data_IF_963720960851
#
_entry.id   IF_963720960851
#
_cell.length_a   1.000
_cell.length_b   1.000
_cell.length_c   1.000
_cell.angle_alpha   90.00
_cell.angle_beta   90.00
_cell.angle_gamma   90.00
#
_symmetry.space_group_name_H-M   'P 1'
#
loop_
_entity.id
_entity.type
_entity.pdbx_description
1 polymer ?
#
# COMPACT_ATOMS: atom_id res chain seq x y z
N UNK A 1 19.68 18.75 -14.61
CA UNK A 1 18.42 19.44 -14.46
C UNK A 1 17.53 18.76 -13.39
N UNK A 2 17.37 18.90 -12.18
CA UNK A 2 16.46 18.67 -11.18
C UNK A 2 15.18 19.42 -11.69
N UNK A 3 14.39 18.83 -12.16
CA UNK A 3 13.15 18.92 -12.84
C UNK A 3 12.39 19.50 -10.89
N UNK A 4 12.06 20.48 -10.78
CA UNK A 4 11.20 20.94 -9.97
C UNK A 4 9.80 20.23 -9.66
N UNK A 5 9.84 18.30 -9.56
CA UNK A 5 8.96 17.77 -9.50
C UNK A 5 7.63 17.96 -8.23
N UNK A 6 6.63 18.87 -8.64
CA UNK A 6 5.70 19.24 -7.59
C UNK A 6 4.89 18.19 -7.66
N UNK A 7 4.48 17.64 -6.23
CA UNK A 7 3.60 16.72 -5.96
C UNK A 7 2.78 16.91 -5.28
N UNK A 8 1.70 15.81 -5.53
CA UNK A 8 0.30 16.30 -5.67
C UNK A 8 -0.05 16.11 -4.16
N UNK A 9 0.46 15.13 -3.38
CA UNK A 9 -0.09 14.58 -2.76
C UNK A 9 -0.84 13.82 -2.62
N UNK A 10 -1.56 13.39 -3.77
CA UNK A 10 -2.93 12.71 -3.96
C UNK A 10 -2.75 11.24 -4.22
N UNK A 11 -3.20 10.24 -3.22
CA UNK A 11 -3.21 8.89 -3.58
C UNK A 11 -4.07 8.15 -4.15
N UNK A 12 -3.70 7.11 -4.80
CA UNK A 12 -5.23 6.43 -5.91
C UNK A 12 -6.21 5.59 -4.80
N UNK A 13 -6.94 5.17 -5.56
CA UNK A 13 -8.24 4.38 -4.65
C UNK A 13 -7.67 3.18 -4.33
N UNK A 14 -8.03 3.03 -3.30
CA UNK A 14 -7.55 1.44 -2.90
C UNK A 14 -7.88 0.33 -3.51
N UNK A 15 -9.59 0.27 -4.25
CA UNK A 15 -8.92 -0.99 -5.69
C UNK A 15 -8.62 -0.58 -6.53
N UNK A 16 -7.96 0.53 -6.70
CA UNK A 16 -7.21 0.86 -8.24
C UNK A 16 -5.86 0.51 -7.97
N UNK A 17 -5.17 0.55 -6.51
CA UNK A 17 -3.86 0.11 -6.41
C UNK A 17 -4.02 -1.26 -6.17
N UNK A 18 -4.82 -2.22 -5.87
CA UNK A 18 -4.60 -3.28 -5.50
C UNK A 18 -4.99 -4.24 -6.95
N UNK A 19 -5.58 -3.70 -7.55
CA UNK A 19 -5.55 -3.70 -9.16
C UNK A 19 -4.46 -3.95 -10.11
N UNK A 20 -3.99 -2.72 -9.98
CA UNK A 20 -2.21 -2.64 -10.12
C UNK A 20 -1.58 -3.21 -9.71
N UNK A 21 -1.21 -3.75 -8.19
CA UNK A 21 -0.54 -4.51 -7.63
C UNK A 21 -0.73 -6.03 -8.33
N UNK A 22 -1.84 -6.56 -8.37
CA UNK A 22 -2.15 -7.33 -8.87
C UNK A 22 -1.96 -8.09 -10.55
N UNK A 23 -1.62 -6.82 -11.36
CA UNK A 23 -0.97 -6.56 -12.27
C UNK A 23 0.31 -6.60 -12.23
N UNK A 24 1.43 -6.35 -11.53
CA UNK A 24 2.37 -6.50 -11.62
C UNK A 24 3.13 -7.94 -10.79
N UNK A 25 1.93 -8.16 -9.78
CA UNK A 25 2.65 -9.36 -9.57
C UNK A 25 2.46 -10.95 -10.37
N UNK A 26 1.32 -10.37 -11.36
CA UNK A 26 1.63 -11.49 -12.19
C UNK A 26 2.42 -11.61 -13.37
N UNK A 27 2.82 -11.05 -13.41
CA UNK A 27 4.50 -11.42 -13.83
C UNK A 27 5.50 -12.38 -13.37
N UNK A 28 5.17 -12.53 -12.46
CA UNK A 28 5.51 -14.23 -11.54
C UNK A 28 4.51 -14.48 -10.71
N UNK A 29 3.88 -15.17 -11.84
CA UNK A 29 2.44 -16.01 -10.77
C UNK A 29 2.80 -17.02 -9.73
N UNK A 30 3.30 -18.02 -10.01
CA UNK A 30 3.60 -18.89 -9.24
C UNK A 30 3.94 -18.78 -7.58
N UNK A 31 5.20 -17.27 -8.01
CA UNK A 31 5.59 -17.06 -6.58
C UNK A 31 4.98 -16.30 -5.94
N UNK A 32 3.62 -15.65 -6.15
CA UNK A 32 2.49 -14.67 -5.69
C UNK A 32 0.83 -14.97 -5.87
N UNK A 33 0.91 -16.66 -6.22
CA UNK A 33 -0.53 -16.53 -6.26
C UNK A 33 -1.39 -16.58 -5.71
N UNK A 34 -1.53 -17.26 -4.13
CA UNK A 34 -2.30 -17.18 -3.25
C UNK A 34 -2.21 -15.67 -2.79
N UNK A 35 -1.43 -14.57 -2.62
CA UNK A 35 -1.38 -13.29 -2.67
C UNK A 35 -2.41 -12.49 -3.67
N UNK A 36 -2.05 -13.01 -5.24
CA UNK A 36 -2.73 -12.37 -6.38
C UNK A 36 -4.31 -12.90 -6.25
N UNK A 37 -4.79 -14.43 -5.53
CA UNK A 37 -5.62 -14.41 -5.06
C UNK A 37 -6.98 -13.83 -4.62
N UNK A 38 -6.12 -13.63 -3.28
CA UNK A 38 -6.84 -12.45 -2.58
C UNK A 38 -6.54 -11.07 -2.52
N UNK A 39 -5.92 -10.70 -2.79
CA UNK A 39 -6.29 -8.92 -3.24
C UNK A 39 -7.17 -8.47 -3.92
N UNK A 40 -8.48 -9.20 -4.39
CA UNK A 40 -9.70 -8.67 -4.53
C UNK A 40 -10.94 -8.34 -3.70
N UNK A 41 -10.43 -9.42 -2.60
CA UNK A 41 -11.06 -9.01 -1.55
C UNK A 41 -10.28 -7.70 -0.39
N UNK A 42 -8.51 -7.33 -0.76
CA UNK A 42 -8.36 -6.74 0.31
C UNK A 42 -8.82 -5.12 0.12
N UNK A 43 -8.81 -4.54 1.35
CA UNK A 43 -9.17 -3.41 1.65
C UNK A 43 -7.56 -2.38 1.46
N UNK A 44 -7.37 -1.14 1.29
CA UNK A 44 -5.97 -0.22 1.73
C UNK A 44 -6.78 0.95 2.51
N UNK A 45 -6.00 0.64 3.66
CA UNK A 45 -5.65 2.19 4.33
C UNK A 45 -4.65 2.75 4.55
N UNK A 46 -4.43 4.04 3.93
CA UNK A 46 -3.37 4.90 4.23
C UNK A 46 -3.69 5.81 5.08
N UNK A 47 -2.20 6.10 5.70
CA UNK A 47 -1.79 6.92 6.61
C UNK A 47 -1.15 7.59 6.23
N UNK A 48 -0.84 9.28 5.61
CA UNK A 48 0.33 10.05 5.16
C UNK A 48 0.57 9.89 6.80
N UNK A 49 1.99 10.50 6.84
CA UNK A 49 2.87 10.73 7.73
C UNK A 49 3.19 12.26 6.94
N UNK A 50 2.43 13.00 7.78
CA UNK A 50 2.44 15.08 7.31
C UNK A 50 3.53 15.14 7.81
N UNK A 51 4.90 15.50 6.95
CA UNK A 51 6.04 16.16 7.70
C UNK A 51 5.45 17.21 7.07
N UNK A 52 5.51 18.23 8.54
CA UNK A 52 5.28 19.55 8.37
C UNK A 52 6.74 20.17 7.42
N UNK A 53 6.12 21.17 6.61
CA UNK A 53 6.59 21.93 5.59
C UNK A 53 8.14 22.40 6.50
N UNK A 54 9.36 22.12 6.53
CA UNK A 54 10.77 22.83 6.85
C UNK A 54 10.39 23.96 6.10
N UNK A 55 10.10 25.51 6.92
CA UNK A 55 10.24 26.65 5.70
C UNK A 55 11.85 26.74 6.18
N UNK A 56 12.52 26.50 5.00
CA UNK A 56 14.49 26.87 5.31
C UNK A 56 13.78 28.13 4.38
N UNK A 57 13.77 29.09 5.12
CA UNK A 57 13.60 30.97 4.19
C UNK A 57 12.61 30.84 3.39
N UNK A 58 12.81 31.65 2.67
CA UNK A 58 11.93 32.14 1.49
C UNK A 58 11.25 30.93 0.23
N UNK A 59 11.81 29.91 0.34
CA UNK A 59 11.41 28.74 -0.52
C UNK A 59 10.93 27.64 -0.27
N UNK A 60 9.13 27.06 -0.49
CA UNK A 60 9.23 26.19 -0.31
C UNK A 60 9.60 24.80 -1.23
N UNK A 61 10.61 23.91 0.01
CA UNK A 61 11.37 22.52 -0.56
C UNK A 61 9.81 21.63 -0.13
N UNK A 62 9.22 21.07 -1.69
CA UNK A 62 8.46 20.06 -1.32
C UNK A 62 9.47 18.69 -1.63
N UNK A 63 8.98 18.03 -0.44
CA UNK A 63 9.81 16.95 0.18
C UNK A 63 8.50 15.85 0.26
N UNK A 64 9.50 13.99 -0.21
CA UNK A 64 8.58 13.28 -0.24
C UNK A 64 8.13 13.00 1.55
N UNK A 65 6.79 12.89 1.40
CA UNK A 65 5.90 12.37 2.59
C UNK A 65 6.34 10.84 2.89
N UNK A 66 6.41 10.35 4.26
CA UNK A 66 6.22 9.37 4.76
C UNK A 66 4.96 8.62 4.37
N UNK A 67 4.61 7.76 4.26
CA UNK A 67 3.01 6.40 3.84
C UNK A 67 3.01 5.63 4.60
N UNK A 68 2.12 5.47 5.36
CA UNK A 68 1.91 4.43 6.50
C UNK A 68 0.59 3.54 5.55
N UNK A 69 0.86 2.23 5.08
CA UNK A 69 0.11 1.09 4.31
C UNK A 69 -0.10 -0.15 4.76
N UNK A 70 -1.34 -0.17 4.77
CA UNK A 70 -1.72 -1.50 5.83
C UNK A 70 -3.29 -1.55 4.57
N UNK A 71 -2.80 -3.34 4.48
CA UNK A 71 -3.59 -4.11 3.74
C UNK A 71 -4.54 -4.74 4.84
N UNK A 72 -5.54 -5.01 4.49
CA UNK A 72 -6.72 -5.73 5.59
C UNK A 72 -6.97 -7.17 4.18
N UNK A 73 -7.39 -7.89 5.13
CA UNK A 73 -8.02 -9.24 3.94
C UNK A 73 -8.61 -10.13 4.99
N UNK A 74 -10.23 -10.47 4.43
CA UNK A 74 -10.83 -11.04 5.50
C UNK A 74 -10.04 -12.10 6.46
N UNK A 75 -10.32 -12.74 7.54
CA UNK A 75 -9.58 -13.49 8.56
C UNK A 75 -8.93 -14.46 7.52
N UNK A 76 -10.01 -15.20 7.04
CA UNK A 76 -9.89 -16.39 6.50
C UNK A 76 -8.83 -16.68 5.55
N UNK A 77 -8.68 -15.35 4.69
CA UNK A 77 -8.06 -15.47 3.88
C UNK A 77 -6.48 -14.96 4.26
N UNK A 78 -6.49 -14.17 5.50
CA UNK A 78 -5.58 -13.91 5.61
C UNK A 78 -4.73 -14.99 6.67
N UNK A 79 -5.17 -16.17 7.46
CA UNK A 79 -5.21 -16.81 7.75
C UNK A 79 -3.87 -18.22 6.80
N UNK A 80 -4.88 -17.71 5.55
CA UNK A 80 -4.30 -18.67 4.53
C UNK A 80 -2.81 -18.68 3.90
N UNK A 81 -2.54 -17.16 3.92
CA UNK A 81 -1.60 -16.66 3.49
C UNK A 81 -0.45 -16.26 4.81
N UNK A 82 -0.83 -16.83 5.99
CA UNK A 82 0.54 -16.73 7.15
C UNK A 82 1.83 -17.23 6.76
N UNK A 83 1.45 -18.66 5.95
CA UNK A 83 2.98 -19.18 5.59
C UNK A 83 3.59 -19.11 4.94
N UNK A 84 2.93 -18.04 3.32
CA UNK A 84 3.44 -17.74 2.43
C UNK A 84 4.17 -15.98 2.81
N UNK A 85 3.29 -15.37 3.75
CA UNK A 85 3.67 -14.14 4.13
C UNK A 85 4.65 -14.01 4.90
N UNK A 86 6.21 -14.69 4.79
CA UNK A 86 7.41 -14.21 5.42
C UNK A 86 7.65 -13.03 5.12
N UNK A 87 8.98 -12.66 6.06
CA UNK A 87 9.40 -11.32 6.13
C UNK A 87 9.67 -10.99 4.64
N UNK A 88 10.48 -11.45 4.01
CA UNK A 88 11.37 -11.29 2.99
C UNK A 88 10.32 -10.56 1.76
N UNK A 89 9.54 -11.60 2.01
CA UNK A 89 8.26 -11.39 0.60
C UNK A 89 7.37 -10.27 1.24
N UNK A 90 7.22 -10.20 2.62
CA UNK A 90 6.34 -8.48 3.26
C UNK A 90 7.20 -7.64 2.39
N UNK A 91 8.57 -7.47 2.13
CA UNK A 91 9.06 -6.17 2.15
C UNK A 91 8.91 -6.76 0.43
N UNK A 92 9.30 -7.52 -0.03
CA UNK A 92 8.88 -7.80 -2.11
C UNK A 92 7.90 -6.86 -2.57
N UNK A 93 6.56 -7.21 -1.66
CA UNK A 93 5.38 -6.94 -1.65
C UNK A 93 5.49 -5.58 -1.25
N UNK A 94 5.84 -4.96 -0.13
CA UNK A 94 5.94 -3.43 0.06
C UNK A 94 7.08 -2.75 -1.39
N UNK A 95 7.65 -3.55 -1.89
CA UNK A 95 8.67 -2.62 -3.41
C UNK A 95 7.67 -2.52 -4.24
N UNK A 96 6.79 -3.95 -4.69
CA UNK A 96 6.16 -3.91 -5.48
C UNK A 96 4.92 -2.62 -5.25
N UNK A 97 4.30 -2.38 -4.13
CA UNK A 97 3.13 -1.73 -3.78
C UNK A 97 3.93 -0.12 -4.35
N UNK A 98 5.24 0.29 -4.22
CA UNK A 98 5.76 1.45 -3.90
C UNK A 98 6.20 1.61 -5.58
N UNK A 99 6.17 0.95 -5.98
CA UNK A 99 6.53 0.70 -7.70
C UNK A 99 5.22 1.34 -8.00
N UNK A 100 4.05 1.04 -7.47
CA UNK A 100 2.63 0.87 -8.31
C UNK A 100 2.40 2.66 -8.01
N UNK A 101 2.49 2.99 -6.35
CA UNK A 101 2.04 4.25 -6.61
C UNK A 101 2.67 5.18 -7.22
N UNK A 102 2.04 6.11 -8.34
CA UNK A 102 3.09 6.77 -9.03
C UNK A 102 3.62 7.96 -8.34
N UNK A 103 4.94 8.69 -8.67
CA UNK A 103 6.28 9.16 -8.38
C UNK A 103 5.53 10.80 -8.00
N UNK A 104 4.57 11.18 -8.48
CA UNK A 104 3.97 12.86 -8.53
C UNK A 104 3.24 13.07 -7.34
N UNK A 105 2.80 11.67 -6.62
CA UNK A 105 1.72 11.38 -5.56
C UNK A 105 2.60 11.92 -4.30
N UNK A 106 4.19 11.74 -4.34
CA UNK A 106 5.23 12.36 -3.54
C UNK A 106 5.21 11.21 -2.12
N UNK A 107 4.73 10.28 -2.05
CA UNK A 107 4.97 9.41 -1.00
C UNK A 107 5.53 8.01 -1.17
N UNK A 108 6.54 8.17 0.11
CA UNK A 108 7.70 6.99 0.24
C UNK A 108 6.65 6.16 1.41
N UNK A 109 7.21 4.91 1.34
CA UNK A 109 6.53 3.64 1.75
C UNK A 109 7.40 4.06 3.22
N UNK A 110 6.84 3.77 4.46
CA UNK A 110 7.60 3.90 5.53
C UNK A 110 7.40 2.96 6.30
N UNK A 111 5.93 2.46 7.23
CA UNK A 111 5.61 1.48 7.48
C UNK A 111 4.56 0.75 6.00
N UNK A 112 5.02 -0.65 6.31
CA UNK A 112 3.66 -1.56 5.44
C UNK A 112 3.53 -3.13 6.42
N UNK A 113 2.10 -2.64 6.51
CA UNK A 113 1.95 -4.00 7.39
C UNK A 113 0.56 -4.51 6.51
N UNK A 114 0.13 -5.76 6.94
CA UNK A 114 -0.84 -7.05 6.83
C UNK A 114 -1.43 -7.86 7.44
N UNK A 115 -2.80 -7.28 7.69
CA UNK A 115 -4.00 -8.04 9.11
C UNK A 115 -4.89 -8.37 8.22
N UNK A 116 -5.43 -9.67 9.22
CA UNK A 116 -6.78 -9.94 9.50
C UNK A 116 -7.64 -9.13 9.83
N UNK A 117 -8.96 -8.95 8.65
CA UNK A 117 -10.22 -8.01 9.47
C UNK A 117 -11.09 -9.83 9.62
N UNK A 118 -11.92 -9.72 11.07
CA UNK A 118 -13.15 -10.41 11.27
C UNK A 118 -14.37 -9.55 10.23
N UNK A 119 -13.83 -10.50 8.99
CA UNK A 119 -15.68 -10.27 8.57
C UNK A 119 -16.62 -11.00 9.17
N UNK A 120 -17.64 -10.26 9.62
CA UNK A 120 -18.87 -10.55 9.43
C UNK A 120 -19.50 -9.18 10.13
N UNK A 121 -20.23 -8.39 9.16
CA UNK A 121 -20.73 -7.05 9.33
C UNK A 121 -22.39 -7.71 9.64
N UNK A 122 -22.75 -8.75 9.21
CA UNK A 122 -24.02 -9.37 9.38
C UNK A 122 -24.47 -10.09 10.62
N UNK A 123 -23.79 -9.92 11.97
CA UNK A 123 -24.38 -9.93 13.39
C UNK A 123 -24.62 -8.95 14.26
N UNK A 124 -25.16 -7.41 13.92
CA UNK A 124 -25.45 -6.83 14.61
C UNK A 124 -26.56 -6.11 14.78
N UNK A 125 -27.93 -6.95 14.58
CA UNK A 125 -29.32 -6.52 15.15
C UNK A 125 -29.50 -8.10 15.44
N UNK A 126 -30.69 -8.76 15.96
CA UNK A 126 -31.41 -9.21 16.20
C UNK A 126 -32.54 -8.53 16.99
#
# INVERSE_FOLDING_TARGET
>A
MRRNRSYTYELMDGTELLSRVKQALKEEPGYWQAVIECLPAGVVEYKPIRNSPMRAGQTYQYRQAGLNLTLYFPEKQFEGLLDDLVEDKVMELKQVIQNVIPDRSGYIINEFKIKGILDDPKHGAS
#
